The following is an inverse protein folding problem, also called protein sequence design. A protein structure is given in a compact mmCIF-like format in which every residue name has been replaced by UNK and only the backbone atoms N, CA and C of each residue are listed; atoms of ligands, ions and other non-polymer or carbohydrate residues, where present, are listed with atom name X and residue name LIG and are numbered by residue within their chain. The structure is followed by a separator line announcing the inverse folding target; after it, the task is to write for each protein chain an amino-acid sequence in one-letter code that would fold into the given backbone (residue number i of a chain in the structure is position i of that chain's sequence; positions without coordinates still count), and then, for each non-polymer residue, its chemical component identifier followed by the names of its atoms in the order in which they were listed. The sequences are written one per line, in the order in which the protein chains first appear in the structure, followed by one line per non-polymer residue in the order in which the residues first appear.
data_IF_140244860975
#
_entry.id   IF_140244860975
#
_cell.length_a   1.000
_cell.length_b   1.000
_cell.length_c   1.000
_cell.angle_alpha   90.00
_cell.angle_beta   90.00
_cell.angle_gamma   90.00
#
_symmetry.space_group_name_H-M   'P 1'
#
loop_
_entity.id
_entity.type
_entity.pdbx_description
1 polymer ?
#
# COMPACT_ATOMS: atom_id res chain seq x y z
N UNK A 1 -21.29 -1.53 11.78
CA UNK A 1 -19.87 -0.81 10.81
C UNK A 1 -19.50 -0.80 9.64
N UNK A 2 -18.77 0.21 9.28
CA UNK A 2 -19.21 0.21 7.58
C UNK A 2 -18.03 0.10 7.67
N UNK A 3 -17.48 -0.94 6.18
CA UNK A 3 -16.65 -1.23 5.65
C UNK A 3 -16.37 -0.81 4.43
N UNK A 4 -14.22 -0.53 4.34
CA UNK A 4 -14.12 -0.55 2.98
C UNK A 4 -13.16 -1.48 2.56
N UNK A 5 -12.81 -1.93 1.51
CA UNK A 5 -11.27 -2.16 0.69
C UNK A 5 -10.77 -1.36 0.34
N UNK A 6 -9.89 -1.26 1.21
CA UNK A 6 -8.02 0.00 0.40
C UNK A 6 -7.45 -1.18 0.08
N UNK A 7 -6.99 -0.91 -1.35
CA UNK A 7 -6.23 -1.50 -2.59
C UNK A 7 -5.13 -0.66 -2.30
N UNK A 8 -4.05 -1.30 -2.05
CA UNK A 8 -2.58 -0.30 -1.40
C UNK A 8 -1.86 -0.91 -2.88
N UNK A 9 -2.03 0.26 -3.88
CA UNK A 9 -0.50 0.42 -4.62
C UNK A 9 -0.56 -0.83 -5.08
N UNK A 10 -1.57 -1.04 -6.08
CA UNK A 10 -1.77 -2.02 -7.32
C UNK A 10 -1.64 -1.34 -8.64
N UNK A 11 -0.09 -0.73 -8.73
CA UNK A 11 0.40 -0.05 -9.75
C UNK A 11 1.55 -0.98 -10.74
N UNK A 12 2.22 -0.68 -11.96
CA UNK A 12 2.52 -1.22 -12.94
C UNK A 12 4.45 -1.23 -12.29
N UNK A 13 4.71 -0.23 -11.90
CA UNK A 13 6.08 -0.12 -11.18
C UNK A 13 6.29 -0.95 -10.12
N UNK A 14 5.32 -1.76 -9.56
CA UNK A 14 5.33 -3.22 -8.63
C UNK A 14 5.03 -4.61 -9.10
N UNK A 15 4.64 -4.35 -10.26
CA UNK A 15 4.27 -5.69 -11.03
C UNK A 15 5.30 -6.07 -11.88
N UNK A 16 5.30 -7.29 -12.31
CA UNK A 16 6.13 -8.00 -13.49
C UNK A 16 6.54 -6.71 -14.99
N UNK A 17 7.81 -6.66 -14.85
CA UNK A 17 8.02 -5.40 -15.33
C UNK A 17 8.26 -4.09 -15.82
N UNK A 18 7.40 -3.92 -14.20
CA UNK A 18 8.04 -2.66 -13.80
C UNK A 18 9.03 -2.33 -12.78
N UNK A 19 9.37 -1.00 -12.87
CA UNK A 19 10.87 -0.84 -12.34
C UNK A 19 11.20 -1.05 -10.60
N UNK A 20 10.19 -1.53 -10.07
CA UNK A 20 10.42 -2.22 -8.42
C UNK A 20 9.52 -3.22 -8.27
N UNK A 21 9.37 -4.20 -9.14
CA UNK A 21 8.40 -5.35 -9.39
C UNK A 21 8.44 -6.52 -8.45
N UNK A 22 7.77 -6.72 -7.66
CA UNK A 22 7.48 -7.63 -6.36
C UNK A 22 7.02 -8.98 -7.22
N UNK A 23 7.71 -9.99 -6.81
CA UNK A 23 7.46 -11.02 -7.27
C UNK A 23 5.76 -11.63 -6.67
N UNK A 24 5.31 -12.84 -7.97
CA UNK A 24 3.82 -13.01 -7.73
C UNK A 24 2.59 -11.45 -7.52
N UNK A 25 3.10 -10.28 -8.17
CA UNK A 25 2.19 -9.55 -8.41
C UNK A 25 0.99 -9.20 -8.83
N UNK A 26 1.01 -10.41 -10.34
CA UNK A 26 -0.14 -10.61 -10.58
C UNK A 26 -1.37 -11.32 -9.72
N UNK A 27 -0.47 -12.41 -9.25
CA UNK A 27 -1.83 -12.78 -8.12
C UNK A 27 -2.42 -12.36 -7.59
N UNK A 28 -1.90 -11.12 -6.85
CA UNK A 28 -2.46 -10.26 -5.65
C UNK A 28 -3.56 -8.93 -7.05
N UNK A 29 -3.24 -8.94 -7.98
CA UNK A 29 -4.55 -8.21 -9.22
C UNK A 29 -5.70 -9.34 -9.07
N UNK A 30 -5.54 -10.40 -9.43
CA UNK A 30 -6.26 -11.59 -9.42
C UNK A 30 -7.34 -11.88 -8.47
N UNK A 31 -6.92 -11.92 -6.89
CA UNK A 31 -7.36 -11.79 -5.97
C UNK A 31 -7.50 -10.88 -5.72
N UNK A 32 -7.10 -9.28 -5.95
CA UNK A 32 -8.67 -7.82 -6.14
C UNK A 32 -9.33 -7.69 -6.72
N UNK A 33 -9.02 -8.01 -8.23
CA UNK A 33 -10.55 -8.22 -9.01
C UNK A 33 -11.58 -9.19 -7.89
N UNK A 34 -11.34 -10.58 -7.56
CA UNK A 34 -12.43 -11.35 -6.46
C UNK A 34 -12.69 -10.57 -5.73
N UNK A 35 -12.02 -9.81 -4.72
CA UNK A 35 -12.33 -9.09 -3.64
C UNK A 35 -13.25 -7.85 -4.11
N UNK A 36 -12.64 -6.62 -5.31
CA UNK A 36 -13.29 -6.41 -5.57
C UNK A 36 -15.18 -6.57 -6.16
N UNK A 37 -14.68 -8.17 -7.26
CA UNK A 37 -16.42 -8.03 -7.40
C UNK A 37 -16.84 -8.45 -5.84
N UNK A 38 -17.21 -8.79 -5.02
CA UNK A 38 -17.43 -9.35 -3.70
C UNK A 38 -17.59 -8.26 -3.19
N UNK A 39 -17.06 -7.21 -2.94
CA UNK A 39 -17.26 -5.72 -2.10
C UNK A 39 -18.49 -5.23 -2.79
N UNK A 40 -18.09 -5.12 -4.19
CA UNK A 40 -19.41 -4.53 -5.35
C UNK A 40 -20.84 -5.36 -4.84
N UNK A 41 -20.61 -6.15 -4.68
CA UNK A 41 -22.03 -7.06 -4.71
C UNK A 41 -22.89 -6.88 -3.20
N UNK A 42 -21.44 -6.85 -2.53
CA UNK A 42 -22.01 -6.47 -0.48
C UNK A 42 -22.40 -4.88 0.00
N UNK A 43 -21.98 -4.14 -1.77
CA UNK A 43 -22.19 -2.64 -1.26
C UNK A 43 -20.86 -2.03 -0.68
N UNK A 44 -19.79 -2.81 -0.37
CA UNK A 44 -18.83 -2.33 0.33
C UNK A 44 -17.88 -1.33 -0.36
N UNK A 45 -17.95 -0.28 0.34
CA UNK A 45 -16.85 0.90 -0.79
C UNK A 45 -15.50 0.16 -0.70
N UNK A 46 -15.23 0.97 -2.20
CA UNK A 46 -13.70 0.49 -2.51
C UNK A 46 -13.15 1.51 -2.92
N UNK A 47 -11.55 1.65 -2.61
CA UNK A 47 -10.60 2.76 -2.23
C UNK A 47 -9.07 2.41 -2.69
N UNK A 48 -8.52 2.88 -3.11
CA UNK A 48 -7.12 2.82 -3.53
C UNK A 48 -5.85 3.58 -3.20
N UNK A 49 -4.78 3.24 -2.91
CA UNK A 49 -3.66 4.35 -2.62
C UNK A 49 -2.48 4.06 -3.71
N UNK A 50 -2.18 5.23 -4.06
CA UNK A 50 -0.84 5.20 -5.38
C UNK A 50 0.37 5.65 -4.98
N UNK A 51 1.53 5.36 -5.15
CA UNK A 51 2.61 6.09 -4.50
C UNK A 51 2.87 7.09 -6.01
N UNK A 52 3.39 8.33 -5.54
CA UNK A 52 3.27 9.02 -6.13
C UNK A 52 4.31 10.37 -6.55
N UNK A 53 5.28 9.80 -6.51
CA UNK A 53 6.88 10.38 -6.41
C UNK A 53 7.44 11.06 -7.22
N UNK A 54 7.47 12.60 -6.93
CA UNK A 54 7.89 13.32 -8.19
C UNK A 54 9.32 12.31 -8.40
N UNK A 55 9.57 13.35 -9.50
CA UNK A 55 11.10 12.13 -10.39
C UNK A 55 12.24 12.52 -9.37
N UNK A 56 12.73 13.51 -8.48
CA UNK A 56 13.86 14.17 -7.52
C UNK A 56 13.47 13.78 -6.03
N UNK A 57 12.53 12.51 -5.98
CA UNK A 57 12.54 12.23 -4.74
C UNK A 57 13.23 11.46 -4.00
N UNK A 58 13.49 11.84 -2.92
CA UNK A 58 14.77 11.46 -2.18
C UNK A 58 14.91 10.16 -1.68
N UNK A 59 13.54 9.35 -1.66
CA UNK A 59 13.86 7.45 -1.63
C UNK A 59 14.32 7.01 -2.60
N UNK A 60 14.61 7.92 -3.63
CA UNK A 60 15.62 6.90 -5.05
C UNK A 60 16.73 7.00 -4.71
N UNK A 61 17.51 6.03 -4.92
CA UNK A 61 19.14 5.71 -4.66
C UNK A 61 19.49 7.07 -5.38
N UNK A 62 19.23 7.23 -6.65
CA UNK A 62 20.25 8.08 -7.75
C UNK A 62 20.18 9.41 -7.05
N UNK A 63 19.21 9.93 -6.22
CA UNK A 63 18.96 11.24 -6.19
C UNK A 63 19.87 11.39 -4.45
N UNK A 64 19.51 10.42 -3.67
CA UNK A 64 20.15 10.62 -2.39
C UNK A 64 21.88 9.96 -2.40
N UNK A 65 22.61 9.63 -3.80
CA UNK A 65 24.00 9.21 -4.18
C UNK A 65 24.14 7.64 -2.88
N UNK A 66 23.16 7.21 -2.96
CA UNK A 66 23.23 5.84 -2.76
C UNK A 66 22.89 4.43 -3.86
N UNK A 67 23.00 2.94 -3.04
CA UNK A 67 22.57 2.10 -4.19
C UNK A 67 21.22 1.70 -3.64
N UNK A 68 20.73 1.16 -4.78
CA UNK A 68 19.50 0.69 -4.93
C UNK A 68 19.32 -0.91 -3.48
N UNK A 69 18.29 -0.70 -2.47
CA UNK A 69 18.49 -1.73 -1.33
C UNK A 69 19.53 -2.01 -0.20
N UNK A 70 20.15 -0.59 -0.76
CA UNK A 70 20.80 -0.28 0.93
C UNK A 70 20.08 0.47 1.83
N UNK A 71 20.34 0.14 3.16
CA UNK A 71 19.48 0.93 4.33
C UNK A 71 20.50 2.11 5.04
N UNK A 72 20.07 2.80 5.01
CA UNK A 72 20.52 4.25 6.56
C UNK A 72 19.71 5.00 6.42
N UNK A 73 20.08 6.46 6.51
CA UNK A 73 19.11 7.57 7.23
C UNK A 73 18.51 8.58 6.54
N UNK A 74 17.30 8.90 6.15
CA UNK A 74 17.03 10.06 5.46
C UNK A 74 15.84 10.52 6.85
N UNK A 75 16.22 12.33 7.11
CA UNK A 75 16.01 13.15 8.43
C UNK A 75 16.14 11.97 10.09
N UNK A 76 17.40 11.54 9.78
CA UNK A 76 17.04 10.61 10.59
C UNK A 76 16.36 9.39 11.11
N UNK A 77 15.25 8.70 10.24
CA UNK A 77 14.50 7.79 10.14
C UNK A 77 15.27 6.87 9.11
N UNK A 78 15.07 5.31 9.34
CA UNK A 78 15.30 4.30 8.90
C UNK A 78 14.84 4.20 7.47
N UNK A 79 15.32 4.43 6.38
CA UNK A 79 15.06 4.45 4.69
C UNK A 79 16.05 3.48 3.93
N UNK A 80 15.12 2.98 3.19
CA UNK A 80 15.21 1.45 2.28
C UNK A 80 16.10 2.54 1.05
N UNK A 81 16.95 2.74 0.04
CA UNK A 81 16.89 3.62 -1.18
C UNK A 81 16.44 2.48 -2.23
N UNK A 82 15.70 2.92 -3.00
CA UNK A 82 14.75 2.54 -3.77
C UNK A 82 15.26 2.63 -5.29
N UNK A 83 14.86 1.80 -6.32
CA UNK A 83 15.32 2.41 -7.97
C UNK A 83 13.87 3.73 -8.00
N UNK A 84 14.09 4.10 -9.43
CA UNK A 84 12.79 5.24 -9.18
C UNK A 84 11.94 4.36 -9.98
N UNK A 85 10.77 4.37 -9.64
CA UNK A 85 9.32 4.13 -9.43
C UNK A 85 8.28 4.95 -9.11
N UNK A 86 7.00 4.56 -9.91
CA UNK A 86 5.97 5.27 -9.89
C UNK A 86 6.04 6.89 -9.52
N UNK A 87 6.80 7.48 -10.66
CA UNK A 87 6.81 8.83 -10.85
C UNK A 87 5.31 9.48 -11.50
N UNK A 88 5.28 10.58 -10.90
CA UNK A 88 4.65 11.56 -11.53
C UNK A 88 3.89 11.73 -12.85
N UNK A 89 2.92 10.50 -13.30
CA UNK A 89 2.53 10.82 -14.65
C UNK A 89 2.92 10.06 -15.34
N UNK A 90 3.83 9.39 -14.86
CA UNK A 90 4.04 7.79 -15.73
C UNK A 90 3.96 6.73 -15.76
N UNK A 91 4.11 6.15 -16.66
CA UNK A 91 3.37 4.85 -17.06
C UNK A 91 3.61 3.80 -15.55
N UNK A 92 4.55 3.44 -14.76
CA UNK A 92 4.88 2.81 -14.03
C UNK A 92 4.34 3.15 -12.57
N UNK A 93 3.56 4.59 -12.50
CA UNK A 93 2.72 5.47 -11.55
C UNK A 93 1.11 4.79 -11.54
N UNK A 94 0.83 4.44 -13.02
CA UNK A 94 -0.70 3.72 -12.99
C UNK A 94 -0.69 2.37 -12.50
N UNK A 95 -2.43 2.35 -12.21
CA UNK A 95 -2.86 1.25 -11.98
C UNK A 95 -2.44 -0.03 -12.99
N UNK A 96 -2.15 -0.66 -12.02
CA UNK A 96 -1.88 -2.12 -13.52
C UNK A 96 -3.07 -2.27 -14.40
N UNK A 97 -2.88 -2.56 -15.40
CA UNK A 97 -3.93 -2.85 -16.53
C UNK A 97 -5.04 -3.85 -16.48
N UNK A 98 -4.89 -4.72 -16.04
CA UNK A 98 -5.95 -6.01 -15.48
C UNK A 98 -6.62 -5.60 -14.06
N UNK A 99 -6.47 -4.79 -13.57
CA UNK A 99 -7.55 -4.19 -12.39
C UNK A 99 -8.74 -3.64 -12.75
N UNK A 100 -9.89 -3.69 -11.99
CA UNK A 100 -11.13 -3.34 -12.15
C UNK A 100 -11.16 -2.27 -11.39
N UNK A 101 -10.47 -1.36 -12.45
CA UNK A 101 -10.46 0.08 -11.85
C UNK A 101 -12.01 1.20 -11.76
N UNK A 102 -13.03 0.35 -12.27
CA UNK A 102 -14.58 0.77 -12.67
C UNK A 102 -14.94 1.13 -11.15
N UNK A 103 -14.46 0.23 -10.60
CA UNK A 103 -15.12 0.28 -9.27
C UNK A 103 -15.06 1.01 -7.65
N UNK A 104 -13.89 1.24 -8.27
CA UNK A 104 -12.86 2.84 -7.15
C UNK A 104 -13.37 3.57 -7.26
N UNK A 105 -13.74 4.21 -5.79
CA UNK A 105 -14.61 4.97 -5.94
C UNK A 105 -13.97 6.51 -5.27
N UNK A 106 -12.32 6.24 -5.10
CA UNK A 106 -11.45 7.33 -4.38
C UNK A 106 -10.07 6.96 -4.66
N UNK A 107 -9.28 7.66 -5.14
CA UNK A 107 -7.77 6.88 -5.17
C UNK A 107 -6.85 8.39 -3.94
N UNK A 108 -6.06 7.98 -3.09
CA UNK A 108 -5.16 8.59 -2.55
C UNK A 108 -3.90 8.44 -2.78
N UNK A 109 -3.56 9.60 -3.09
CA UNK A 109 -2.06 9.69 -3.73
C UNK A 109 -1.28 9.82 -2.28
N UNK A 110 0.23 8.79 -2.17
CA UNK A 110 1.05 9.33 -1.33
C UNK A 110 2.72 9.59 -1.56
N UNK A 111 3.64 9.74 -1.19
CA UNK A 111 4.88 10.44 -1.58
C UNK A 111 5.17 11.26 -2.55
N UNK A 112 4.36 12.39 -1.91
CA UNK A 112 4.59 13.65 -3.00
C UNK A 112 5.59 14.56 -2.66
N UNK A 113 5.78 14.40 -1.37
CA UNK A 113 6.98 15.43 -0.78
C UNK A 113 8.69 14.69 -1.73
N UNK A 114 9.20 15.69 -2.21
CA UNK A 114 10.33 15.07 -2.26
C UNK A 114 11.36 14.61 -1.12
N UNK A 115 11.12 14.86 0.10
CA UNK A 115 12.26 15.08 0.73
C UNK A 115 11.48 14.20 2.27
N UNK A 116 10.69 13.63 2.24
CA UNK A 116 10.21 12.23 3.09
C UNK A 116 9.68 11.09 2.21
N UNK A 117 9.75 10.11 2.65
CA UNK A 117 9.21 8.55 2.48
C UNK A 117 8.31 8.58 2.57
N UNK A 118 7.29 7.57 2.41
CA UNK A 118 5.79 7.19 2.52
C UNK A 118 4.99 5.91 2.11
N UNK A 119 5.40 5.17 2.99
CA UNK A 119 4.52 3.79 2.92
C UNK A 119 3.49 3.82 3.24
N UNK A 120 2.75 4.53 4.17
CA UNK A 120 1.57 5.09 5.08
C UNK A 120 0.91 5.12 3.81
N UNK A 121 -0.46 5.05 3.59
CA UNK A 121 -1.47 5.30 2.83
C UNK A 121 -2.10 6.55 3.70
N UNK A 122 -1.81 6.79 4.94
CA UNK A 122 -2.12 7.55 6.09
C UNK A 122 -1.40 8.46 6.33
N UNK A 123 -0.28 8.77 6.58
CA UNK A 123 0.89 9.55 6.98
C UNK A 123 2.11 9.42 6.30
N UNK A 124 2.82 10.34 5.60
CA UNK A 124 4.75 10.31 5.71
C UNK A 124 5.32 9.41 7.07
N UNK A 125 6.29 8.83 6.29
CA UNK A 125 6.89 8.60 7.48
C UNK A 125 7.88 9.21 8.95
N UNK A 126 7.77 10.53 8.42
CA UNK A 126 8.19 11.17 9.57
C UNK A 126 7.01 12.26 9.97
N UNK A 127 5.54 11.65 9.90
CA UNK A 127 4.49 12.57 9.92
C UNK A 127 4.32 13.41 10.42
N UNK A 128 5.26 14.20 9.11
CA UNK A 128 4.95 15.55 9.18
C UNK A 128 3.80 16.54 8.30
N UNK A 129 3.58 15.00 7.38
CA UNK A 129 2.20 14.87 6.62
C UNK A 129 1.44 14.28 6.55
N UNK A 130 0.16 14.34 6.54
CA UNK A 130 -1.09 13.51 6.56
C UNK A 130 -1.27 13.47 5.34
N UNK A 131 -1.96 12.22 4.55
CA UNK A 131 -2.88 11.97 3.41
C UNK A 131 -4.61 12.39 4.08
N UNK A 132 -5.24 12.77 2.71
CA UNK A 132 -6.67 12.88 2.76
C UNK A 132 -7.03 11.77 2.78
N UNK A 133 -6.65 10.44 3.41
CA UNK A 133 -7.27 9.27 3.87
C UNK A 133 -7.98 9.05 4.56
N UNK A 134 -7.39 9.83 5.80
CA UNK A 134 -8.28 9.73 7.22
C UNK A 134 -9.81 10.13 7.10
N UNK A 135 -9.27 11.55 6.88
CA UNK A 135 -10.75 12.45 7.08
C UNK A 135 -11.67 12.19 5.90
N UNK A 136 -11.64 11.55 4.75
CA UNK A 136 -12.14 11.10 3.97
C UNK A 136 -13.02 9.87 4.68
N UNK A 137 -12.45 8.89 5.23
CA UNK A 137 -12.99 7.68 6.16
C UNK A 137 -13.90 7.80 7.08
N UNK A 138 -13.86 9.30 8.01
CA UNK A 138 -14.17 9.76 9.12
C UNK A 138 -15.35 10.37 7.82
N UNK A 139 -15.65 11.36 7.10
CA UNK A 139 -16.21 11.64 7.01
C UNK A 139 -17.47 10.96 5.80
N UNK A 140 -16.89 9.21 5.61
CA UNK A 140 -17.65 9.00 4.96
C UNK A 140 -18.42 7.42 6.36
N UNK A 141 -18.15 8.34 7.46
CA UNK A 141 -18.18 7.14 8.83
C UNK A 141 -18.04 5.76 8.67
N UNK A 142 -17.29 5.19 7.60
CA UNK A 142 -16.46 4.44 7.54
C UNK A 142 -15.19 3.83 8.75
N UNK A 143 -15.12 2.49 9.61
CA UNK A 143 -14.69 1.91 10.77
C UNK A 143 -14.12 0.93 10.72
N UNK A 144 -14.14 0.62 9.72
CA UNK A 144 -13.72 -1.03 9.13
C UNK A 144 -12.64 -1.05 7.83
N UNK A 145 -11.56 -1.79 7.82
CA UNK A 145 -11.37 -1.82 6.98
C UNK A 145 -10.28 -3.04 6.27
N UNK A 146 -10.92 -3.90 4.81
CA UNK A 146 -10.33 -4.61 4.57
C UNK A 146 -9.18 -4.31 3.92
N UNK A 147 -7.79 -4.92 3.94
CA UNK A 147 -6.55 -4.18 3.61
C UNK A 147 -6.13 -5.14 2.62
N UNK A 148 -5.46 -4.92 1.00
CA UNK A 148 -4.62 -5.74 -0.05
C UNK A 148 -3.66 -5.06 -0.49
N UNK A 149 -2.68 -5.38 -0.90
CA UNK A 149 -1.77 -5.02 -2.09
C UNK A 149 -0.40 -5.31 -1.85
N UNK A 150 0.21 -4.19 -2.23
CA UNK A 150 1.78 -4.62 -2.57
C UNK A 150 1.95 -2.87 -1.42
N UNK A 151 3.90 -3.55 -1.18
CA UNK A 151 3.87 -4.32 -0.37
C UNK A 151 3.75 -4.96 1.08
N UNK A 152 3.76 -6.19 0.86
CA UNK A 152 2.86 -6.69 2.13
C UNK A 152 4.23 -6.43 3.43
N UNK A 153 4.97 -5.91 3.14
CA UNK A 153 6.15 -6.05 4.25
C UNK A 153 6.62 -4.24 4.60
N UNK A 154 6.02 -3.55 3.97
CA UNK A 154 6.06 -2.26 3.56
C UNK A 154 4.52 -1.47 3.29
N UNK A 155 3.80 -0.90 2.25
CA UNK A 155 3.04 0.53 2.53
C UNK A 155 1.57 -0.46 2.82
N UNK A 156 1.88 -2.12 2.82
CA UNK A 156 0.52 -2.72 3.48
C UNK A 156 0.91 -2.61 5.04
N UNK A 157 1.93 -2.61 5.39
CA UNK A 157 2.20 -3.14 7.26
C UNK A 157 2.37 -1.66 7.64
N UNK A 158 2.42 -0.64 7.02
CA UNK A 158 2.47 0.68 7.65
C UNK A 158 0.98 1.25 7.56
N UNK A 159 0.19 1.20 6.65
CA UNK A 159 -1.33 1.33 6.51
C UNK A 159 -1.94 0.55 7.55
N UNK A 160 -1.84 -0.77 7.65
CA UNK A 160 -2.63 -1.35 8.55
C UNK A 160 -2.29 -1.05 10.15
N UNK A 161 -0.73 -0.82 9.99
CA UNK A 161 -0.53 -0.15 11.34
C UNK A 161 -0.88 1.24 12.00
N UNK A 162 -0.99 2.01 11.19
CA UNK A 162 -1.84 2.98 11.70
C UNK A 162 -2.94 3.32 11.67
N UNK A 163 -3.85 2.15 10.57
CA UNK A 163 -5.27 2.55 10.38
C UNK A 163 -5.76 1.99 11.81
N UNK A 164 -4.74 0.53 12.48
CA UNK A 164 -5.35 0.16 13.97
C UNK A 164 -5.30 1.51 15.29
N UNK A 165 -3.71 2.10 15.03
CA UNK A 165 -3.68 3.51 15.62
C UNK A 165 -4.50 4.33 15.54
N UNK A 166 -4.84 4.78 14.68
CA UNK A 166 -6.39 5.85 14.45
C UNK A 166 -7.66 5.30 14.60
N UNK A 167 -7.58 3.81 15.16
CA UNK A 167 -8.78 3.28 15.83
C UNK A 167 -9.59 2.30 14.90
N UNK A 168 -9.48 2.07 13.44
CA UNK A 168 -9.99 1.21 12.91
C UNK A 168 -10.05 -0.34 13.21
N UNK A 169 -10.73 -1.08 13.07
CA UNK A 169 -10.80 -2.66 12.93
C UNK A 169 -10.14 -2.80 11.57
N UNK A 170 -9.28 -3.71 11.35
CA UNK A 170 -8.68 -4.25 10.22
C UNK A 170 -8.69 -5.68 10.00
N UNK A 171 -8.98 -6.14 8.52
CA UNK A 171 -9.10 -7.17 8.41
C UNK A 171 -7.82 -7.04 7.09
N UNK A 172 -6.73 -7.88 6.94
CA UNK A 172 -5.67 -8.20 5.86
C UNK A 172 -6.25 -9.22 5.11
N UNK A 173 -6.05 -8.91 3.78
CA UNK A 173 -6.17 -10.39 2.68
C UNK A 173 -5.18 -10.54 2.36
N UNK A 174 -4.36 -11.78 3.16
CA UNK A 174 -3.53 -11.97 3.05
C UNK A 174 -3.04 -12.50 1.57
N UNK A 175 -3.93 -13.61 0.96
CA UNK A 175 -3.61 -14.28 -0.12
C UNK A 175 -3.56 -13.02 -1.34
N UNK A 176 -4.03 -11.91 -0.98
CA UNK A 176 -4.11 -10.89 -1.53
C UNK A 176 -3.02 -9.63 -1.69
N UNK A 177 -2.02 -10.58 -1.31
CA UNK A 177 -0.71 -9.52 -0.64
C UNK A 177 0.28 -10.43 -0.73
N UNK A 178 1.40 -9.20 -1.67
CA UNK A 178 2.86 -9.35 -1.69
C UNK A 178 4.02 -8.62 -1.27
N UNK A 179 5.17 -9.01 -0.59
CA UNK A 179 5.82 -8.09 -0.05
C UNK A 179 7.38 -8.20 -1.37
N UNK A 180 8.44 -7.30 -0.54
CA UNK A 180 9.74 -6.95 -1.58
C UNK A 180 10.57 -7.93 -1.33
N UNK A 181 10.32 -8.66 0.11
CA UNK A 181 11.14 -9.87 1.05
C UNK A 181 12.72 -9.05 0.75
N UNK A 182 13.01 -7.99 0.94
CA UNK A 182 14.89 -8.14 1.07
C UNK A 182 15.09 -8.39 1.71
N UNK A 183 14.90 -9.35 2.77
CA UNK A 183 14.80 -10.95 3.51
C UNK A 183 14.35 -11.60 3.28
N UNK A 184 14.23 -13.11 3.29
CA UNK A 184 13.39 -13.92 2.94
C UNK A 184 11.76 -14.01 3.73
N UNK A 185 12.24 -13.49 5.36
CA UNK A 185 11.17 -13.88 5.91
C UNK A 185 10.71 -12.64 6.14
N UNK A 186 10.37 -11.26 5.56
CA UNK A 186 9.92 -10.13 5.81
C UNK A 186 8.72 -10.00 5.91
N UNK A 187 7.57 -10.52 4.69
CA UNK A 187 6.38 -10.57 4.60
C UNK A 187 5.76 -11.64 5.73
N UNK A 188 6.60 -12.33 6.04
CA UNK A 188 6.09 -13.16 7.26
C UNK A 188 5.82 -12.13 8.40
N UNK A 189 7.11 -11.87 8.92
CA UNK A 189 7.04 -10.86 9.93
C UNK A 189 6.77 -9.77 9.92
N UNK A 190 5.99 -9.15 8.50
CA UNK A 190 5.12 -7.76 8.92
C UNK A 190 3.74 -8.46 9.05
N UNK A 191 3.16 -9.46 8.51
CA UNK A 191 1.90 -10.04 8.60
C UNK A 191 1.58 -10.75 10.31
N UNK A 192 2.88 -10.80 10.91
CA UNK A 192 2.29 -11.64 12.16
C UNK A 192 2.61 -9.93 13.43
N UNK A 193 3.23 -8.75 12.90
CA UNK A 193 3.50 -8.04 13.18
C UNK A 193 2.16 -7.40 13.36
N UNK A 194 1.64 -7.02 12.07
CA UNK A 194 -0.10 -6.68 11.98
C UNK A 194 -1.07 -7.04 12.91
N UNK A 195 -0.59 -8.72 12.63
CA UNK A 195 -1.90 -9.67 14.06
C UNK A 195 -1.55 -9.28 15.19
N UNK A 196 -0.60 -9.33 15.80
CA UNK A 196 0.22 -8.60 17.26
C UNK A 196 -0.11 -7.40 17.56
N UNK A 197 -0.75 -6.57 16.57
CA UNK A 197 -1.25 -4.79 17.09
C UNK A 197 -2.56 -5.37 17.04
N UNK A 198 -3.36 -5.77 16.24
CA UNK A 198 -4.58 -6.12 16.73
C UNK A 198 -5.72 -6.59 14.83
N UNK A 199 -4.80 -6.46 14.09
CA UNK A 199 -4.78 -7.00 12.48
C UNK A 199 -5.88 -8.22 12.48
N UNK A 200 -6.86 -8.52 12.20
CA UNK A 200 -7.10 -9.66 11.55
C UNK A 200 -6.75 -10.34 10.33
N UNK A 201 -6.03 -11.12 10.55
CA UNK A 201 -5.22 -12.11 8.61
C UNK A 201 -6.50 -13.08 8.66
N UNK A 202 -7.08 -12.59 7.22
CA UNK A 202 -8.05 -13.35 6.64
C UNK A 202 -7.63 -13.78 5.83
N UNK A 203 -8.33 -14.23 4.09
CA UNK A 203 -8.15 -15.08 2.99
C UNK A 203 -9.53 -14.29 2.04
N UNK A 204 -9.38 -14.42 0.99
CA UNK A 204 -10.55 -14.44 0.14
C UNK A 204 -11.59 -15.74 0.29
N UNK A 205 -10.98 -16.68 0.62
CA UNK A 205 -12.25 -17.52 1.11
C UNK A 205 -13.07 -16.91 2.33
N UNK A 206 -12.61 -16.03 3.19
CA UNK A 206 -13.08 -15.87 4.50
C UNK A 206 -14.36 -14.16 4.29
N UNK A 207 -14.20 -13.68 3.16
CA UNK A 207 -15.15 -13.11 2.20
C UNK A 207 -16.74 -13.75 2.04
N UNK A 208 -16.28 -15.15 1.30
CA UNK A 208 -17.49 -15.23 0.78
C UNK A 208 -18.58 -15.97 1.62
#
# INVERSE_FOLDING_TARGET
MKTALLLVDLQNDFCTGGALAVNESEHVIEVANKAIAHCTQQRITIIASQDWHPATHLSFAVNSGTKVGEIGKLNGLDQVWWPVHCVQGELGANFHPRLNQQAIEQVFTKGENPQVDSYSAFFDNDRVSQTQLHGWLQAQNISHLIVMGIATDYCVKFTVLDALKLGYTVDVLTDGCRGVNLAADDSLKALQSMEKEGAKLITLADLN
#
